data_IF_193564341772
#
_entry.id   IF_193564341772
#
_cell.length_a   1.000
_cell.length_b   1.000
_cell.length_c   1.000
_cell.angle_alpha   90.00
_cell.angle_beta   90.00
_cell.angle_gamma   90.00
#
_symmetry.space_group_name_H-M   'P 1'
#
loop_
_entity.id
_entity.type
_entity.pdbx_description
1 polymer ?
#
# COMPACT_ATOMS: atom_id res chain seq x y z
N UNK A 1 17.29 -18.33 9.10
CA UNK A 1 18.49 -17.57 7.85
C UNK A 1 17.32 -17.73 7.16
N UNK A 2 16.15 -16.93 6.46
CA UNK A 2 15.85 -16.67 5.29
C UNK A 2 16.30 -17.15 4.04
N UNK A 3 16.20 -17.91 3.04
CA UNK A 3 16.64 -17.79 2.04
C UNK A 3 15.99 -16.83 0.93
N UNK A 4 16.31 -15.96 -0.11
CA UNK A 4 15.80 -15.31 -0.65
C UNK A 4 14.70 -15.93 -1.97
N UNK A 5 13.56 -16.19 -1.79
CA UNK A 5 12.12 -16.80 -2.42
C UNK A 5 12.53 -16.61 -4.15
N UNK A 6 13.41 -15.64 -4.38
CA UNK A 6 13.48 -15.31 -6.17
C UNK A 6 14.70 -15.42 -6.80
N UNK A 7 14.13 -16.93 -7.19
CA UNK A 7 15.30 -17.45 -8.33
C UNK A 7 15.54 -16.69 -9.46
N UNK A 8 15.62 -15.59 -9.38
CA UNK A 8 15.92 -14.45 -10.60
C UNK A 8 17.25 -14.18 -10.53
N UNK A 9 18.38 -14.48 -11.13
CA UNK A 9 19.94 -14.58 -11.21
C UNK A 9 20.03 -12.74 -11.31
N UNK A 10 19.12 -12.20 -11.69
CA UNK A 10 19.67 -10.40 -11.75
C UNK A 10 19.37 -9.94 -10.46
N UNK A 11 20.51 -9.11 -10.27
CA UNK A 11 21.35 -8.26 -8.65
C UNK A 11 20.81 -8.32 -7.35
N UNK A 12 21.17 -9.16 -6.42
CA UNK A 12 20.80 -9.21 -5.22
C UNK A 12 19.92 -8.56 -4.43
N UNK A 13 19.40 -7.40 -5.24
CA UNK A 13 18.65 -6.39 -4.15
C UNK A 13 17.10 -6.26 -5.15
N UNK A 14 16.97 -6.84 -6.42
CA UNK A 14 15.74 -6.23 -7.38
C UNK A 14 15.52 -7.05 -8.29
N UNK A 15 14.17 -7.45 -8.37
CA UNK A 15 13.65 -8.34 -9.18
C UNK A 15 12.79 -7.70 -10.41
N UNK A 16 13.04 -7.22 -11.32
CA UNK A 16 11.80 -6.54 -12.22
C UNK A 16 10.56 -7.28 -12.43
N UNK A 17 11.35 -8.79 -12.86
CA UNK A 17 10.02 -9.37 -12.69
C UNK A 17 8.81 -10.08 -11.94
N UNK A 18 9.46 -9.69 -10.81
CA UNK A 18 8.60 -10.30 -9.34
C UNK A 18 7.72 -8.80 -9.17
N UNK A 19 8.54 -7.28 -8.87
CA UNK A 19 7.86 -6.08 -9.45
C UNK A 19 6.79 -5.75 -10.05
N UNK A 20 6.56 -6.47 -11.29
CA UNK A 20 5.70 -6.47 -12.48
C UNK A 20 4.65 -7.26 -11.86
N UNK A 21 4.90 -8.93 -11.38
CA UNK A 21 3.77 -9.23 -11.00
C UNK A 21 3.34 -9.02 -9.68
N UNK A 22 3.73 -8.13 -8.67
CA UNK A 22 3.29 -7.54 -7.74
C UNK A 22 2.22 -6.42 -8.13
N UNK A 23 2.70 -5.84 -9.30
CA UNK A 23 1.90 -4.62 -9.94
C UNK A 23 1.72 -3.46 -9.19
N UNK A 24 2.47 -2.99 -7.91
CA UNK A 24 3.06 -1.97 -7.28
C UNK A 24 3.81 -1.39 -7.45
N UNK A 25 3.02 -0.15 -8.73
CA UNK A 25 4.27 0.70 -9.76
C UNK A 25 4.33 2.20 -8.59
N UNK A 26 6.29 2.02 -8.85
CA UNK A 26 7.34 2.68 -8.07
C UNK A 26 7.47 1.82 -6.41
N UNK A 27 7.01 0.31 -6.39
CA UNK A 27 8.10 -0.10 -5.32
C UNK A 27 8.66 -1.20 -5.47
N UNK A 28 9.45 -2.02 -5.32
CA UNK A 28 10.29 -2.92 -5.50
C UNK A 28 9.50 -4.01 -4.40
N UNK A 29 9.29 -5.26 -4.40
CA UNK A 29 9.21 -6.26 -3.65
C UNK A 29 10.84 -6.98 -3.23
N UNK A 30 10.86 -7.00 -1.79
CA UNK A 30 11.89 -7.24 -1.22
C UNK A 30 11.76 -8.36 -0.94
N UNK A 31 10.97 -8.95 0.07
CA UNK A 31 10.69 -10.40 0.47
C UNK A 31 8.92 -10.83 -0.01
N UNK A 32 8.77 -12.32 0.09
CA UNK A 32 7.54 -12.81 0.23
C UNK A 32 7.88 -14.03 1.04
N UNK A 33 7.07 -13.69 2.11
CA UNK A 33 6.60 -14.88 2.98
C UNK A 33 4.99 -15.29 2.87
N UNK A 34 5.16 -16.50 3.18
CA UNK A 34 3.75 -17.42 3.60
C UNK A 34 3.70 -17.56 5.06
N UNK A 35 2.78 -17.54 5.62
CA UNK A 35 2.66 -17.42 7.21
C UNK A 35 1.23 -18.30 6.71
N UNK A 36 0.73 -19.49 7.89
CA UNK A 36 -0.75 -20.25 7.83
C UNK A 36 -1.99 -19.13 7.52
N UNK A 37 -1.89 -17.67 7.83
CA UNK A 37 -3.17 -17.17 7.84
C UNK A 37 -3.25 -16.13 6.31
N UNK A 38 -1.77 -15.89 5.68
CA UNK A 38 -1.84 -14.69 5.17
C UNK A 38 -0.40 -15.13 3.75
N UNK A 39 -0.56 -14.59 2.79
CA UNK A 39 1.13 -13.83 2.11
C UNK A 39 1.07 -12.65 2.61
N UNK A 40 2.65 -12.37 3.00
CA UNK A 40 3.50 -11.20 3.41
C UNK A 40 4.23 -10.97 2.75
N UNK A 41 3.53 -9.74 1.64
CA UNK A 41 5.18 -9.12 1.16
C UNK A 41 5.88 -8.03 1.72
N UNK A 42 6.55 -7.89 1.29
CA UNK A 42 7.57 -7.19 2.08
C UNK A 42 7.95 -6.24 0.71
N UNK A 43 8.09 -5.03 0.94
CA UNK A 43 8.20 -4.01 -0.26
C UNK A 43 8.50 -2.49 0.26
N UNK A 44 9.72 -1.54 -0.68
CA UNK A 44 10.04 -0.21 -0.27
C UNK A 44 9.27 0.31 -2.00
N UNK A 45 9.86 1.72 -1.68
CA UNK A 45 9.61 2.43 -2.73
C UNK A 45 11.29 2.63 -3.29
N UNK A 46 10.51 2.91 -4.95
CA UNK A 46 11.86 2.88 -5.24
C UNK A 46 12.43 4.19 -5.05
N UNK A 47 14.29 4.27 -4.87
CA UNK A 47 14.69 5.60 -4.83
C UNK A 47 14.69 6.98 -5.25
N UNK A 48 14.14 7.78 -4.57
CA UNK A 48 13.43 8.70 -5.42
C UNK A 48 14.52 10.01 -3.94
N UNK A 49 14.47 10.56 -4.92
CA UNK A 49 14.28 12.29 -3.88
C UNK A 49 13.56 12.81 -3.11
N UNK A 50 13.19 13.30 -1.89
CA UNK A 50 12.33 13.61 -1.08
C UNK A 50 12.59 15.43 -1.11
N UNK A 51 11.74 16.04 -1.14
CA UNK A 51 11.44 17.28 -1.08
C UNK A 51 11.11 17.51 0.43
N UNK A 52 11.39 18.49 1.27
CA UNK A 52 10.94 18.44 2.48
C UNK A 52 9.53 19.39 2.31
N UNK A 53 8.27 18.77 3.12
CA UNK A 53 6.77 19.39 2.56
C UNK A 53 6.85 20.50 3.34
N UNK A 54 7.46 21.48 3.88
CA UNK A 54 7.56 22.52 4.64
C UNK A 54 8.68 23.90 4.12
N UNK A 55 9.36 23.19 3.58
CA UNK A 55 10.39 24.06 2.57
C UNK A 55 10.92 23.76 1.10
N UNK A 56 10.77 22.64 1.14
CA UNK A 56 10.70 22.10 -0.25
C UNK A 56 12.62 21.91 -0.87
N UNK A 57 12.93 22.16 0.19
CA UNK A 57 14.03 21.40 0.13
C UNK A 57 14.72 20.34 0.00
N UNK A 58 15.77 19.46 -0.24
CA UNK A 58 15.87 17.95 -0.80
C UNK A 58 16.74 17.47 0.94
N UNK A 59 15.58 16.82 1.06
CA UNK A 59 15.61 16.00 2.23
C UNK A 59 16.38 15.20 2.98
N UNK A 60 17.77 14.23 3.76
CA UNK A 60 18.27 13.28 3.99
C UNK A 60 17.21 11.70 4.38
N UNK A 61 17.60 10.91 4.21
CA UNK A 61 17.24 9.74 4.38
C UNK A 61 17.80 9.52 5.95
N UNK A 62 16.68 9.14 6.35
CA UNK A 62 16.63 9.11 8.29
C UNK A 62 16.23 7.49 8.95
N UNK A 63 16.26 6.45 8.27
CA UNK A 63 16.19 5.52 8.66
C UNK A 63 14.84 4.65 8.11
N UNK A 64 13.55 3.87 8.30
CA UNK A 64 12.58 3.28 7.81
C UNK A 64 11.90 3.02 8.90
N UNK A 65 10.73 2.84 8.81
CA UNK A 65 9.38 2.63 9.47
C UNK A 65 8.50 1.82 8.96
N UNK A 66 8.11 0.23 9.11
CA UNK A 66 7.50 -0.64 8.71
C UNK A 66 6.10 -0.03 8.91
N UNK A 67 5.26 -0.36 7.92
CA UNK A 67 3.83 -0.06 8.17
C UNK A 67 3.17 -1.30 7.53
N UNK A 68 2.04 -2.15 8.46
CA UNK A 68 1.80 -3.47 7.66
C UNK A 68 0.44 -2.40 6.85
N UNK A 69 -0.26 -2.93 6.08
CA UNK A 69 -2.03 -3.17 5.13
C UNK A 69 -2.20 -4.05 5.15
N UNK A 70 -3.31 -4.62 4.74
CA UNK A 70 -4.02 -5.57 4.37
C UNK A 70 -4.66 -5.32 2.81
N UNK A 71 -3.90 -6.19 2.24
CA UNK A 71 -3.90 -6.02 0.80
C UNK A 71 -4.92 -6.80 -0.17
N UNK A 72 -5.34 -7.07 -1.20
CA UNK A 72 -6.02 -7.72 -2.01
C UNK A 72 -5.58 -8.79 -1.85
N UNK A 73 -6.62 -10.42 -1.70
CA UNK A 73 -6.31 -11.72 -1.87
C UNK A 73 -5.24 -12.16 -3.11
N UNK A 74 -4.26 -12.78 -2.78
CA UNK A 74 -3.80 -13.46 -3.69
C UNK A 74 -3.76 -15.34 -4.00
N UNK A 75 -4.74 -15.22 -5.43
CA UNK A 75 -4.95 -16.26 -5.50
C UNK A 75 -5.68 -17.33 -4.73
N UNK A 76 -6.85 -16.62 -3.86
CA UNK A 76 -7.74 -16.96 -2.90
C UNK A 76 -7.00 -16.96 -1.58
N UNK A 77 -5.87 -16.69 -1.07
CA UNK A 77 -5.25 -16.47 0.09
C UNK A 77 -4.89 -14.76 0.15
N UNK A 78 -5.30 -14.50 1.43
CA UNK A 78 -5.21 -13.40 2.10
C UNK A 78 -3.81 -12.33 2.46
N UNK A 79 -3.84 -11.46 1.91
CA UNK A 79 -2.62 -11.16 1.36
C UNK A 79 -2.15 -9.80 2.64
N UNK A 80 -0.70 -9.37 2.99
CA UNK A 80 -0.48 -8.60 3.81
C UNK A 80 1.06 -7.74 2.90
N UNK A 81 0.85 -6.28 3.07
CA UNK A 81 1.73 -5.38 2.26
C UNK A 81 2.70 -4.75 3.93
N UNK A 82 3.83 -5.27 4.04
CA UNK A 82 4.84 -4.53 4.82
C UNK A 82 5.73 -3.67 4.35
N UNK A 83 5.31 -2.21 4.18
CA UNK A 83 5.71 -1.72 3.65
C UNK A 83 6.68 -0.63 4.91
N UNK A 84 8.39 -0.98 3.84
CA UNK A 84 9.35 -0.38 4.65
C UNK A 84 9.83 1.32 4.09
N UNK A 85 8.54 2.17 4.99
CA UNK A 85 8.47 3.43 4.77
C UNK A 85 9.95 4.65 4.93
N UNK A 86 10.16 5.19 4.29
CA UNK A 86 11.78 6.04 4.47
C UNK A 86 10.99 7.56 5.47
N UNK A 87 11.72 7.21 6.21
CA UNK A 87 11.77 8.60 6.85
C UNK A 87 13.03 9.53 6.60
N UNK A 88 12.67 10.41 6.49
CA UNK A 88 13.39 11.75 5.99
C UNK A 88 12.95 13.00 7.13
N UNK A 89 14.92 13.52 6.93
CA UNK A 89 15.13 14.90 7.66
C UNK A 89 15.12 15.74 7.13
N UNK A 90 14.34 16.74 7.51
CA UNK A 90 15.08 18.03 6.72
C UNK A 90 15.97 18.63 7.88
N UNK A 91 17.06 19.44 6.61
CA UNK A 91 18.65 19.62 7.18
C UNK A 91 18.43 21.34 7.49
N UNK A 92 17.22 21.69 6.56
CA UNK A 92 16.99 23.70 6.88
C UNK A 92 16.67 24.07 8.14
N UNK A 93 17.72 24.90 8.71
CA UNK A 93 17.79 25.56 9.91
C UNK A 93 16.60 26.25 10.22
N UNK A 94 15.85 27.09 9.33
CA UNK A 94 14.89 27.98 9.42
C UNK A 94 13.48 27.21 9.59
N UNK A 95 13.38 26.12 9.01
CA UNK A 95 12.17 24.85 8.47
C UNK A 95 11.90 24.40 10.03
N UNK A 96 10.18 24.00 10.40
CA UNK A 96 9.58 23.69 11.05
C UNK A 96 9.73 22.19 11.07
N UNK A 97 9.83 22.02 9.96
CA UNK A 97 9.75 20.51 9.55
C UNK A 97 10.85 19.39 9.88
N UNK A 98 10.74 18.91 10.55
CA UNK A 98 12.71 18.44 11.13
C UNK A 98 12.70 16.73 10.42
N UNK A 99 11.53 16.42 11.05
CA UNK A 99 11.26 14.86 10.41
C UNK A 99 10.05 14.40 9.57
N UNK A 100 10.08 14.17 8.62
CA UNK A 100 8.78 13.35 8.02
C UNK A 100 9.05 11.63 7.26
N UNK A 101 7.96 11.02 7.25
CA UNK A 101 7.10 9.97 6.35
C UNK A 101 7.28 10.23 4.82
N UNK A 102 7.89 9.17 4.03
CA UNK A 102 7.16 9.28 2.63
C UNK A 102 6.29 8.60 2.87
N UNK A 103 4.81 8.98 1.49
CA UNK A 103 3.47 9.12 1.87
C UNK A 103 3.25 8.39 0.37
N UNK A 104 2.48 7.58 0.25
CA UNK A 104 2.03 7.24 -0.98
C UNK A 104 0.86 6.28 -1.12
N UNK A 105 0.06 7.01 -2.00
CA UNK A 105 -2.00 6.70 -1.99
C UNK A 105 -1.94 5.66 -2.63
N UNK A 106 -0.65 5.04 -4.08
CA UNK A 106 -0.80 3.81 -4.34
C UNK A 106 -1.14 2.56 -3.32
N UNK A 107 -0.31 2.79 -2.29
CA UNK A 107 -0.45 1.90 -1.44
C UNK A 107 -1.47 1.68 -0.30
N UNK A 108 -1.89 2.71 0.32
CA UNK A 108 -2.51 3.16 1.52
C UNK A 108 -2.88 4.64 1.38
N UNK A 109 -4.54 4.96 1.64
CA UNK A 109 -4.24 6.54 2.44
C UNK A 109 -3.71 6.57 4.03
N UNK A 110 -3.36 8.07 4.67
CA UNK A 110 -2.35 8.04 5.98
C UNK A 110 -3.77 7.51 7.06
N UNK A 111 -2.94 5.86 7.55
CA UNK A 111 -3.58 5.64 9.02
C UNK A 111 -3.72 4.77 8.25
N UNK A 112 -4.63 4.45 6.93
CA UNK A 112 -4.97 3.11 6.36
C UNK A 112 -4.93 2.00 6.97
N UNK A 113 -6.07 0.88 7.33
CA UNK A 113 -5.61 -0.50 7.42
C UNK A 113 -5.64 -0.74 6.29
N UNK A 114 -6.74 -0.95 5.42
CA UNK A 114 -6.76 -1.05 3.89
C UNK A 114 -6.19 -1.02 2.90
N UNK A 115 -5.01 -1.28 2.15
CA UNK A 115 -4.37 -0.74 1.06
C UNK A 115 -5.31 -0.41 0.00
N UNK A 116 -4.84 0.43 -0.55
CA UNK A 116 -5.95 0.86 -2.01
C UNK A 116 -6.18 -0.14 -3.14
N UNK A 117 -5.30 -1.30 -3.28
CA UNK A 117 -5.74 -2.64 -4.27
C UNK A 117 -6.72 -2.98 -3.33
N UNK A 118 -6.71 -3.60 -2.01
CA UNK A 118 -7.65 -4.28 -1.20
C UNK A 118 -9.28 -3.12 -1.57
N UNK A 119 -9.25 -2.32 -1.36
CA UNK A 119 -10.34 -0.85 -1.17
C UNK A 119 -11.23 -1.53 -2.34
N UNK A 120 -10.15 -1.06 -3.90
CA UNK A 120 -10.93 -1.27 -4.83
C UNK A 120 -11.40 -2.86 -5.66
N UNK A 121 -10.58 -3.86 -4.79
CA UNK A 121 -10.97 -5.32 -5.49
C UNK A 121 -12.39 -5.75 -4.36
N UNK A 122 -12.55 -5.03 -3.23
CA UNK A 122 -13.64 -5.37 -2.18
C UNK A 122 -14.84 -4.51 -3.00
N UNK A 123 -14.66 -3.15 -3.45
CA UNK A 123 -15.64 -3.01 -4.21
C UNK A 123 -16.20 -3.17 -5.38
N UNK A 124 -15.06 -4.05 -6.49
CA UNK A 124 -15.25 -4.69 -7.80
C UNK A 124 -16.11 -6.00 -7.22
N UNK A 125 -15.70 -6.61 -6.01
CA UNK A 125 -16.45 -7.86 -5.38
C UNK A 125 -17.95 -7.57 -5.56
N UNK A 126 -18.03 -6.54 -4.26
CA UNK A 126 -19.31 -6.12 -3.88
C UNK A 126 -20.61 -5.97 -5.53
N UNK A 127 -19.71 -4.93 -6.16
CA UNK A 127 -20.24 -4.40 -7.24
C UNK A 127 -20.94 -5.79 -8.76
N UNK A 128 -19.80 -6.37 -8.61
CA UNK A 128 -20.10 -7.12 -9.70
C UNK A 128 -20.25 -9.03 -9.40
N UNK A 129 -19.74 -9.35 -8.34
CA UNK A 129 -19.99 -10.77 -7.74
C UNK A 129 -20.97 -10.99 -6.81
N UNK A 130 -21.54 -9.82 -6.44
CA UNK A 130 -22.81 -10.50 -5.46
C UNK A 130 -22.30 -10.63 -4.08
N UNK A 131 -20.51 -10.43 -3.61
CA UNK A 131 -20.33 -10.49 -2.32
C UNK A 131 -20.88 -9.88 -1.17
N UNK A 132 -21.02 -10.23 0.14
CA UNK A 132 -21.37 -9.49 1.36
C UNK A 132 -20.05 -9.04 2.25
N UNK A 133 -19.78 -8.10 2.45
CA UNK A 133 -19.08 -7.04 3.32
C UNK A 133 -18.90 -8.29 4.50
N UNK A 134 -18.74 -9.40 5.23
CA UNK A 134 -18.47 -10.21 5.95
C UNK A 134 -17.98 -11.65 5.16
N UNK A 135 -18.60 -11.65 3.55
CA UNK A 135 -18.03 -12.63 3.12
C UNK A 135 -16.11 -12.19 2.84
N UNK A 136 -16.11 -10.66 2.25
CA UNK A 136 -15.19 -9.49 1.94
C UNK A 136 -14.51 -9.94 3.07
N UNK A 137 -14.94 -9.86 4.43
CA UNK A 137 -13.96 -9.88 5.77
C UNK A 137 -13.17 -11.00 5.77
N UNK A 138 -13.66 -12.40 5.62
CA UNK A 138 -13.32 -13.19 5.52
C UNK A 138 -12.12 -13.41 4.64
N UNK A 139 -12.05 -13.63 3.31
CA UNK A 139 -11.49 -13.30 2.34
C UNK A 139 -10.53 -12.27 2.26
N UNK A 140 -10.47 -11.25 3.33
CA UNK A 140 -9.30 -10.59 3.62
C UNK A 140 -8.65 -10.47 5.35
N UNK A 141 -9.43 -11.80 5.59
CA UNK A 141 -8.67 -12.00 6.90
C UNK A 141 -8.45 -10.71 8.13
N UNK A 142 -10.01 -10.03 7.57
CA UNK A 142 -10.02 -8.80 8.46
C UNK A 142 -11.62 -8.93 9.16
N UNK A 143 -12.03 -7.72 9.79
CA UNK A 143 -13.18 -7.33 10.53
C UNK A 143 -14.17 -6.51 9.60
N UNK A 144 -15.41 -7.23 9.98
CA UNK A 144 -16.55 -6.23 8.93
C UNK A 144 -16.59 -4.99 8.93
N UNK A 145 -16.11 -4.44 10.47
CA UNK A 145 -15.85 -2.52 10.78
C UNK A 145 -14.46 -2.68 9.99
N UNK A 146 -13.88 -2.98 9.60
CA UNK A 146 -12.32 -2.71 9.07
C UNK A 146 -12.96 -2.05 7.28
N UNK A 147 -13.69 -3.43 6.79
CA UNK A 147 -13.59 -3.39 5.93
C UNK A 147 -15.03 -2.23 5.39
N UNK A 148 -16.28 -2.14 5.82
CA UNK A 148 -16.92 -1.31 5.71
C UNK A 148 -16.74 0.33 5.95
N UNK A 149 -15.34 0.69 7.26
CA UNK A 149 -15.07 1.41 7.64
C UNK A 149 -14.09 2.67 6.02
N UNK A 150 -13.65 1.47 5.36
CA UNK A 150 -12.84 1.85 4.83
C UNK A 150 -13.36 2.06 2.93
N UNK A 151 -14.35 1.16 2.42
CA UNK A 151 -15.38 1.25 1.60
C UNK A 151 -16.72 1.93 1.68
N UNK A 152 -17.37 2.45 2.32
CA UNK A 152 -18.49 3.12 2.80
C UNK A 152 -18.19 4.87 2.27
N UNK A 153 -16.89 5.20 2.33
CA UNK A 153 -17.11 6.74 2.09
C UNK A 153 -16.72 6.64 0.27
N UNK A 154 -16.13 5.93 -0.11
CA UNK A 154 -16.03 5.39 -1.58
C UNK A 154 -17.34 5.21 -2.33
N UNK A 155 -17.61 4.28 -1.02
CA UNK A 155 -19.50 3.82 -2.49
C UNK A 155 -20.30 5.02 -2.35
N UNK A 156 -20.25 6.09 -1.18
CA UNK A 156 -20.78 7.39 -0.83
C UNK A 156 -20.68 8.09 -2.26
N UNK A 157 -19.11 8.47 -1.95
CA UNK A 157 -18.21 9.55 -3.26
C UNK A 157 -18.86 9.11 -4.83
N UNK A 158 -19.43 7.70 -4.40
CA UNK A 158 -19.88 6.95 -6.18
C UNK A 158 -21.25 7.50 -6.28
N UNK A 159 -21.97 7.68 -5.40
CA UNK A 159 -23.64 7.76 -5.38
C UNK A 159 -24.24 9.28 -5.24
N UNK A 160 -22.51 10.34 -5.44
CA UNK A 160 -23.13 11.88 -5.13
C UNK A 160 -23.34 12.33 -6.55
N UNK A 161 -24.17 12.91 -7.11
CA UNK A 161 -24.35 13.33 -8.71
C UNK A 161 -23.43 14.26 -8.65
N UNK A 162 -22.49 15.12 -7.90
CA UNK A 162 -21.89 16.40 -8.13
C UNK A 162 -20.50 15.56 -8.46
N UNK A 163 -19.93 16.43 -9.26
CA UNK A 163 -18.71 15.77 -10.00
C UNK A 163 -17.10 15.70 -8.97
N UNK A 164 -16.96 14.50 -8.60
CA UNK A 164 -16.39 13.90 -8.23
C UNK A 164 -14.74 14.36 -7.76
N UNK A 165 -14.71 15.13 -7.14
CA UNK A 165 -13.14 15.38 -6.53
C UNK A 165 -12.62 15.02 -5.40
N UNK A 166 -11.95 14.02 -6.07
CA UNK A 166 -10.72 13.03 -5.93
C UNK A 166 -10.81 12.13 -5.00
N UNK A 167 -11.63 10.69 -5.45
CA UNK A 167 -11.17 9.66 -4.95
C UNK A 167 -10.05 9.49 -5.85
N UNK A 168 -8.41 9.07 -5.48
CA UNK A 168 -7.50 9.27 -6.56
C UNK A 168 -7.71 7.94 -7.29
N UNK A 169 -7.49 8.11 -8.68
CA UNK A 169 -7.18 7.13 -9.58
C UNK A 169 -8.21 6.10 -9.46
N UNK A 170 -9.79 6.24 -9.97
CA UNK A 170 -10.40 5.10 -10.83
C UNK A 170 -10.63 6.24 -12.24
N UNK A 171 -9.65 5.63 -12.71
CA UNK A 171 -9.01 6.34 -14.36
C UNK A 171 -8.93 4.64 -15.11
N UNK A 172 -9.49 4.69 -16.12
CA UNK A 172 -9.37 3.47 -16.87
C UNK A 172 -8.22 2.88 -17.21
#
# INVERSE_FOLDING_TARGET
MSHPTCCCSASLDRCDRCDLLVGLEGFHLMSVARTPDALVLDVESCNQLAGCPGCGVIAQGHGRMVVEVIDAPWAGIPARIRWFKRRWICRETTCQTVTFLEHSEKVCAPRARLGTRAIRWAIRQLRFEGATIAGLARQLATTWNTVWSHIKPCLQAASDPRPLRRCAGIGS
#
